data_IF_530693945753
#
_entry.id   IF_530693945753
#
_cell.length_a   1.000
_cell.length_b   1.000
_cell.length_c   1.000
_cell.angle_alpha   90.00
_cell.angle_beta   90.00
_cell.angle_gamma   90.00
#
_symmetry.space_group_name_H-M   'P 1'
#
loop_
_entity.id
_entity.type
_entity.pdbx_description
1 polymer ?
#
# COMPACT_ATOMS: atom_id res chain seq x y z
N UNK A 1 42.88 12.89 2.94
CA UNK A 1 41.89 11.83 2.97
C UNK A 1 40.73 11.97 1.24
N UNK A 2 40.60 10.49 0.35
CA UNK A 2 40.08 10.82 -0.66
C UNK A 2 38.67 10.97 -0.44
N UNK A 3 38.25 12.09 -0.69
CA UNK A 3 36.52 11.91 -0.47
C UNK A 3 36.15 10.93 -1.31
N UNK A 4 35.25 10.07 -0.51
CA UNK A 4 33.95 9.09 -1.35
C UNK A 4 32.90 10.17 -2.45
N UNK A 5 33.16 9.24 -3.01
CA UNK A 5 31.75 10.00 -4.25
C UNK A 5 30.48 9.64 -3.70
N UNK A 6 29.37 10.39 -3.07
CA UNK A 6 28.16 9.60 -2.55
C UNK A 6 27.24 9.03 -3.86
N UNK A 7 26.82 7.83 -3.45
CA UNK A 7 25.51 7.75 -4.56
C UNK A 7 24.39 6.35 -3.51
N UNK A 8 23.42 6.33 -4.35
CA UNK A 8 22.26 5.60 -3.61
C UNK A 8 22.56 4.33 -4.72
N UNK A 9 22.26 3.28 -4.28
CA UNK A 9 22.25 1.65 -4.51
C UNK A 9 21.22 1.75 -5.18
N UNK A 10 21.68 0.59 -6.59
CA UNK A 10 20.88 0.80 -7.61
C UNK A 10 19.19 -0.16 -6.95
N UNK A 11 18.55 0.20 -7.38
CA UNK A 11 16.82 -0.23 -6.45
C UNK A 11 16.46 0.23 -5.27
N UNK A 12 17.04 1.21 -4.90
CA UNK A 12 17.15 1.75 -3.49
C UNK A 12 16.48 2.59 -3.23
N UNK A 13 15.77 3.80 -3.20
CA UNK A 13 15.36 4.77 -3.50
C UNK A 13 15.82 5.91 -2.24
N UNK A 14 16.12 6.88 -2.38
CA UNK A 14 15.91 7.71 -1.51
C UNK A 14 14.91 9.36 -2.21
N UNK A 15 13.87 10.20 -1.68
CA UNK A 15 13.07 11.00 -1.90
C UNK A 15 13.90 12.18 -1.07
N UNK A 16 13.50 12.92 -1.94
CA UNK A 16 13.82 14.66 -1.16
C UNK A 16 12.75 14.64 -0.51
N UNK A 17 13.12 16.13 0.63
CA UNK A 17 11.75 16.30 1.66
C UNK A 17 10.45 16.92 1.12
N UNK A 18 9.98 16.90 -0.33
CA UNK A 18 8.70 17.34 -0.84
C UNK A 18 8.07 16.40 -0.99
N UNK A 19 8.74 14.62 -2.26
CA UNK A 19 8.28 14.15 -2.00
C UNK A 19 7.91 12.79 -0.95
N UNK A 20 8.95 13.27 -0.29
CA UNK A 20 8.81 12.17 1.40
C UNK A 20 7.53 12.77 1.85
N UNK A 21 7.23 14.35 2.34
CA UNK A 21 6.34 14.39 2.43
C UNK A 21 4.89 14.23 1.93
N UNK A 22 4.56 13.50 0.63
CA UNK A 22 3.73 13.47 0.18
C UNK A 22 3.35 12.05 0.09
N UNK A 23 4.69 11.35 0.45
CA UNK A 23 4.22 9.63 1.07
C UNK A 23 3.84 9.50 2.09
N UNK A 24 4.49 10.51 2.80
CA UNK A 24 3.89 10.85 5.03
C UNK A 24 2.35 10.44 4.73
N UNK A 25 2.02 11.92 3.95
CA UNK A 25 0.34 11.70 3.79
C UNK A 25 -0.12 10.94 3.12
N UNK A 26 -0.19 10.63 2.21
CA UNK A 26 -0.37 8.73 2.07
C UNK A 26 -0.58 8.11 2.75
N UNK A 27 0.51 7.53 3.90
CA UNK A 27 0.67 6.73 4.69
C UNK A 27 -0.08 7.23 5.74
N UNK A 28 -0.37 8.20 6.07
CA UNK A 28 -1.59 9.08 7.23
C UNK A 28 -2.80 8.78 6.62
N UNK A 29 -3.41 8.47 5.35
CA UNK A 29 -4.66 8.05 5.02
C UNK A 29 -5.11 6.62 5.38
N UNK A 30 -3.50 6.23 4.87
CA UNK A 30 -3.59 4.53 4.94
C UNK A 30 -3.68 4.29 6.08
N UNK A 31 -2.89 4.64 7.69
CA UNK A 31 -3.39 4.35 8.99
C UNK A 31 -4.32 4.72 9.47
N UNK A 32 -5.15 6.24 8.92
CA UNK A 32 -6.10 6.35 9.71
C UNK A 32 -7.46 5.28 8.71
N UNK A 33 -7.33 5.53 7.88
CA UNK A 33 -8.32 4.11 7.20
C UNK A 33 -8.66 2.83 7.71
N UNK A 34 -7.34 2.78 8.19
CA UNK A 34 -7.33 0.50 8.63
C UNK A 34 -7.88 1.12 10.11
N UNK A 35 -7.36 2.13 10.66
CA UNK A 35 -7.85 2.16 12.19
C UNK A 35 -9.36 2.03 12.16
N UNK A 36 -9.99 2.99 11.13
CA UNK A 36 -11.39 2.95 10.89
C UNK A 36 -12.10 1.50 11.00
N UNK A 37 -11.67 0.74 10.73
CA UNK A 37 -12.26 -0.71 10.84
C UNK A 37 -11.12 -1.87 12.11
N UNK A 38 -10.89 -1.13 12.68
CA UNK A 38 -10.23 -1.63 13.79
C UNK A 38 -9.36 -2.38 13.71
N UNK A 39 -8.31 -2.10 13.44
CA UNK A 39 -7.19 -2.70 12.61
C UNK A 39 -5.86 -1.70 13.76
N UNK A 40 -5.53 -2.93 14.45
CA UNK A 40 -3.94 -1.94 15.65
C UNK A 40 -2.64 -2.12 14.60
N UNK A 41 -1.49 -1.50 14.88
CA UNK A 41 -0.58 -1.07 14.44
C UNK A 41 0.23 -2.68 14.81
N UNK A 42 1.26 -2.78 14.08
CA UNK A 42 2.22 -3.54 14.24
C UNK A 42 3.19 -3.41 13.86
N UNK A 43 4.53 -3.64 13.89
CA UNK A 43 5.76 -3.77 13.61
C UNK A 43 6.92 -4.79 13.92
N UNK A 44 7.06 -5.78 13.28
CA UNK A 44 7.80 -6.95 13.12
C UNK A 44 9.34 -6.09 12.91
N UNK A 45 10.54 -7.03 13.44
CA UNK A 45 11.96 -6.86 12.67
C UNK A 45 12.10 -6.63 11.54
N UNK A 46 12.50 -5.96 10.81
CA UNK A 46 13.33 -6.25 9.36
C UNK A 46 14.38 -7.30 9.33
N UNK A 47 15.17 -7.60 9.87
CA UNK A 47 15.78 -8.58 10.16
C UNK A 47 15.35 -9.76 11.09
N UNK A 48 15.20 -10.90 10.50
CA UNK A 48 15.18 -11.79 11.20
C UNK A 48 15.91 -12.94 11.15
N UNK A 49 15.96 -14.22 11.71
CA UNK A 49 17.05 -16.00 11.65
C UNK A 49 16.38 -16.22 10.53
N UNK A 50 17.66 -16.67 9.59
CA UNK A 50 17.14 -17.24 8.15
C UNK A 50 16.04 -18.34 7.99
N UNK A 51 16.26 -19.18 8.87
CA UNK A 51 15.71 -19.81 9.44
C UNK A 51 14.10 -19.90 9.14
N UNK A 52 13.50 -18.75 9.95
CA UNK A 52 12.03 -18.46 10.03
C UNK A 52 11.65 -17.79 8.78
N UNK A 53 12.48 -16.91 8.05
CA UNK A 53 12.00 -16.52 6.76
C UNK A 53 11.74 -17.13 5.30
N UNK A 54 12.86 -18.42 5.83
CA UNK A 54 13.06 -19.82 4.33
C UNK A 54 12.57 -20.84 5.23
N UNK A 55 11.65 -20.58 6.39
CA UNK A 55 10.63 -21.88 6.86
C UNK A 55 9.47 -22.82 5.92
N UNK A 56 9.33 -21.87 5.09
CA UNK A 56 8.67 -22.49 3.40
C UNK A 56 9.44 -23.03 2.80
N UNK A 57 10.55 -22.50 2.29
CA UNK A 57 11.42 -23.38 1.96
C UNK A 57 10.91 -23.26 0.39
N UNK A 58 12.26 -23.23 -0.72
CA UNK A 58 12.31 -23.11 -2.30
C UNK A 58 11.85 -22.34 -2.90
N UNK A 59 11.88 -21.99 -3.96
CA UNK A 59 11.23 -21.27 -5.33
C UNK A 59 12.20 -20.26 -5.68
N UNK A 60 11.64 -19.02 -6.06
CA UNK A 60 12.23 -17.77 -6.16
C UNK A 60 12.48 -16.74 -5.20
N UNK A 61 11.26 -17.07 -3.96
CA UNK A 61 12.11 -16.49 -2.59
C UNK A 61 13.57 -16.62 -2.02
N UNK A 62 13.60 -17.53 -2.36
CA UNK A 62 15.00 -18.40 -2.07
C UNK A 62 16.14 -17.42 -2.16
N UNK A 63 15.95 -17.36 -3.62
CA UNK A 63 17.30 -16.64 -4.57
C UNK A 63 17.07 -15.15 -4.68
N UNK A 64 16.34 -14.67 -4.02
CA UNK A 64 15.90 -12.92 -4.01
C UNK A 64 15.67 -12.48 -2.44
N UNK A 65 16.13 -13.36 -1.22
CA UNK A 65 16.45 -12.96 -0.10
C UNK A 65 17.41 -12.32 0.05
N UNK A 66 17.55 -11.30 0.74
CA UNK A 66 18.98 -11.05 1.21
C UNK A 66 19.10 -11.43 2.40
N UNK A 67 20.18 -12.45 2.31
CA UNK A 67 20.77 -13.35 3.81
C UNK A 67 22.09 -13.06 3.99
N UNK A 68 22.53 -12.97 5.01
CA UNK A 68 24.61 -12.48 5.68
C UNK A 68 24.74 -13.41 7.01
N UNK A 69 25.75 -13.10 7.75
CA UNK A 69 26.03 -13.48 8.55
C UNK A 69 26.25 -12.49 9.37
N UNK A 70 26.50 -12.60 11.23
CA UNK A 70 26.69 -11.43 12.24
C UNK A 70 27.19 -12.70 13.32
N UNK A 71 28.86 -12.86 13.36
CA UNK A 71 28.74 -14.08 14.03
C UNK A 71 28.74 -15.42 13.89
N UNK A 72 27.90 -16.04 14.57
CA UNK A 72 27.48 -16.96 14.36
C UNK A 72 25.88 -17.32 13.82
N UNK A 73 25.39 -15.71 13.64
CA UNK A 73 23.98 -15.58 13.62
C UNK A 73 23.96 -16.08 11.81
N UNK A 74 23.21 -16.95 11.34
CA UNK A 74 22.28 -16.71 10.03
C UNK A 74 21.60 -15.91 9.99
N UNK A 75 21.10 -14.63 9.48
CA UNK A 75 20.08 -13.63 9.12
C UNK A 75 19.73 -13.62 7.82
N UNK A 76 18.34 -13.18 7.98
CA UNK A 76 17.60 -12.27 6.51
C UNK A 76 17.30 -11.06 7.04
N UNK A 77 17.15 -10.27 5.71
CA UNK A 77 16.37 -9.58 5.58
C UNK A 77 14.88 -9.67 5.34
N UNK A 78 13.66 -9.27 5.85
CA UNK A 78 12.08 -9.91 5.35
C UNK A 78 11.88 -9.50 4.27
N UNK A 79 11.27 -10.29 3.34
CA UNK A 79 10.64 -10.27 2.15
C UNK A 79 9.48 -9.52 1.69
N UNK A 80 8.59 -10.21 2.83
CA UNK A 80 7.23 -9.95 3.14
C UNK A 80 7.01 -9.34 4.13
N UNK A 81 5.65 -8.97 4.89
CA UNK A 81 5.36 -8.68 5.90
C UNK A 81 4.28 -9.75 6.40
N UNK A 82 3.76 -10.85 5.69
CA UNK A 82 3.08 -12.39 6.13
C UNK A 82 3.49 -12.76 6.84
N UNK A 83 5.02 -13.22 6.16
CA UNK A 83 5.68 -14.65 6.82
C UNK A 83 6.38 -14.17 8.25
N UNK A 84 7.21 -12.70 8.43
CA UNK A 84 6.73 -12.35 9.90
C UNK A 84 5.81 -12.25 11.01
N UNK A 85 4.47 -11.89 9.91
CA UNK A 85 3.44 -11.62 10.90
C UNK A 85 2.81 -13.39 11.53
N UNK A 86 2.97 -14.12 10.80
CA UNK A 86 2.51 -15.66 10.87
C UNK A 86 3.72 -16.02 12.65
N UNK A 87 4.71 -16.04 12.04
CA UNK A 87 6.01 -16.41 13.23
C UNK A 87 4.90 -15.48 14.39
N UNK A 88 5.04 -14.21 14.12
CA UNK A 88 4.69 -13.43 15.41
C UNK A 88 3.38 -13.78 16.47
N UNK A 89 2.61 -14.03 15.50
CA UNK A 89 0.92 -14.79 15.90
C UNK A 89 1.17 -16.30 16.63
N UNK A 90 2.37 -16.34 15.61
CA UNK A 90 2.42 -18.05 16.64
C UNK A 90 3.42 -17.88 18.03
N UNK A 91 4.01 -16.76 18.02
CA UNK A 91 5.29 -16.57 19.35
C UNK A 91 4.37 -16.22 20.38
N UNK A 92 3.17 -15.20 19.89
CA UNK A 92 2.26 -14.39 20.95
C UNK A 92 0.70 -15.04 21.27
N UNK A 93 0.48 -16.12 20.66
CA UNK A 93 -0.49 -16.60 20.43
C UNK A 93 -1.41 -16.64 22.17
N UNK A 94 -0.72 -16.62 23.22
CA UNK A 94 -1.36 -16.50 24.30
C UNK A 94 -1.81 -15.16 24.66
N UNK A 95 -1.38 -14.18 23.99
CA UNK A 95 -1.42 -12.79 24.21
C UNK A 95 -1.81 -11.99 23.52
N UNK A 96 -2.79 -12.31 22.40
CA UNK A 96 -3.63 -11.77 21.33
C UNK A 96 -5.05 -12.51 21.78
N UNK A 97 -6.03 -11.30 20.73
CA UNK A 97 -7.08 -11.56 20.98
C UNK A 97 -7.55 -12.00 19.52
N UNK A 98 -8.28 -13.06 19.11
CA UNK A 98 -8.57 -13.72 17.99
C UNK A 98 -10.46 -13.22 17.69
N UNK A 99 -11.01 -12.76 16.31
CA UNK A 99 -9.94 -12.43 15.30
C UNK A 99 -8.94 -11.28 15.55
N UNK A 100 -7.50 -11.87 15.33
CA UNK A 100 -6.63 -10.70 15.06
C UNK A 100 -6.42 -9.79 14.41
N UNK A 101 -6.57 -8.76 14.13
CA UNK A 101 -6.87 -7.43 12.95
C UNK A 101 -5.44 -6.73 13.42
N UNK A 102 -4.46 -6.41 12.46
CA UNK A 102 -3.10 -5.69 12.44
C UNK A 102 -3.13 -4.61 10.95
N UNK A 103 -2.29 -3.61 11.15
CA UNK A 103 -1.78 -3.35 9.74
C UNK A 103 -0.59 -3.39 10.37
N UNK A 104 0.33 -3.22 8.90
CA UNK A 104 1.67 -2.90 9.19
C UNK A 104 2.26 -1.81 7.50
N UNK A 105 2.91 -0.74 8.29
CA UNK A 105 3.42 0.02 7.23
C UNK A 105 4.91 -0.11 7.01
N UNK A 106 5.69 -0.72 6.45
CA UNK A 106 7.28 -1.45 6.38
C UNK A 106 8.06 -1.48 5.36
N UNK A 107 9.13 -1.36 5.28
CA UNK A 107 9.88 -1.81 4.20
C UNK A 107 10.18 -2.98 4.42
N UNK A 108 10.59 -3.90 3.19
CA UNK A 108 10.73 -4.96 2.61
C UNK A 108 11.87 -5.09 1.91
N UNK A 109 12.53 -6.33 1.20
CA UNK A 109 13.78 -6.54 0.45
C UNK A 109 13.63 -7.84 -0.33
N UNK A 110 13.99 -7.55 -1.90
CA UNK A 110 13.99 -7.87 -2.56
C UNK A 110 14.69 -8.04 -3.62
N UNK A 111 15.62 -9.29 -3.88
CA UNK A 111 17.40 -9.01 -4.48
C UNK A 111 16.82 -9.13 -6.15
N UNK A 112 15.53 -9.19 -6.60
CA UNK A 112 15.08 -9.05 -7.73
C UNK A 112 15.79 -7.93 -8.69
N UNK A 113 15.97 -8.10 -9.74
CA UNK A 113 16.21 -6.98 -11.26
C UNK A 113 15.75 -5.79 -11.08
N UNK A 114 16.54 -4.85 -10.10
CA UNK A 114 16.07 -2.90 -10.27
C UNK A 114 15.23 -2.93 -11.54
N UNK A 115 13.58 -2.53 -12.22
CA UNK A 115 13.19 -2.18 -12.94
C UNK A 115 12.29 -1.10 -12.69
N UNK A 116 11.51 -0.31 -13.69
CA UNK A 116 11.09 1.11 -13.37
C UNK A 116 9.62 0.15 -12.27
N UNK A 117 9.53 1.05 -11.43
CA UNK A 117 8.06 0.46 -10.23
C UNK A 117 8.30 -0.49 -9.45
N UNK A 118 9.88 -0.79 -9.75
CA UNK A 118 10.67 -2.26 -8.71
C UNK A 118 11.62 -1.90 -8.26
N UNK A 119 11.73 -1.90 -6.74
CA UNK A 119 12.76 -1.41 -5.87
C UNK A 119 13.00 -2.83 -5.36
N UNK A 120 14.58 -2.72 -4.84
CA UNK A 120 15.12 -3.86 -4.26
C UNK A 120 14.99 -3.53 -2.46
N UNK A 121 14.29 -2.11 -2.04
CA UNK A 121 14.00 -2.27 -0.43
C UNK A 121 12.91 -1.14 -1.12
N UNK A 122 11.63 -1.08 -0.35
CA UNK A 122 10.63 -0.49 -0.82
C UNK A 122 9.35 -0.80 0.38
N UNK A 123 8.61 0.25 0.40
CA UNK A 123 7.02 -0.17 1.24
C UNK A 123 6.09 -0.76 0.90
N UNK A 124 5.60 -1.47 1.95
CA UNK A 124 4.44 -1.97 1.63
C UNK A 124 3.34 -2.11 2.76
N UNK A 125 2.27 -1.90 3.00
CA UNK A 125 0.75 -1.61 3.60
C UNK A 125 0.33 -2.83 3.78
N UNK A 126 0.49 -3.45 4.51
CA UNK A 126 -0.43 -4.53 4.83
C UNK A 126 -1.27 -4.44 5.69
N UNK A 127 -2.73 -5.43 5.52
CA UNK A 127 -3.84 -5.52 6.42
C UNK A 127 -4.26 -6.91 6.51
N UNK A 128 -4.22 -7.76 7.84
CA UNK A 128 -4.21 -9.11 7.53
C UNK A 128 -5.50 -9.27 8.85
N UNK A 129 -6.12 -10.04 8.82
CA UNK A 129 -7.13 -10.75 9.71
C UNK A 129 -6.88 -12.28 10.28
N UNK A 130 -6.56 -12.58 11.12
CA UNK A 130 -5.91 -13.98 11.79
C UNK A 130 -6.78 -14.58 12.87
N UNK A 131 -7.36 -15.40 12.07
CA UNK A 131 -8.50 -16.51 13.20
C UNK A 131 -7.96 -17.58 13.97
N UNK A 132 -8.58 -17.99 14.63
CA UNK A 132 -8.49 -19.16 15.60
C UNK A 132 -9.28 -20.41 15.11
N UNK A 133 -8.41 -21.51 14.40
CA UNK A 133 -9.22 -22.61 14.18
C UNK A 133 -10.23 -22.12 12.82
N UNK A 134 -11.10 -21.58 12.66
CA UNK A 134 -11.99 -21.23 11.86
C UNK A 134 -11.96 -19.32 11.37
N UNK A 135 -12.21 -18.96 10.55
CA UNK A 135 -12.13 -17.39 9.58
C UNK A 135 -13.51 -17.00 9.08
N UNK A 136 -14.25 -16.03 9.55
CA UNK A 136 -15.52 -16.06 8.48
C UNK A 136 -15.02 -15.53 7.26
N UNK A 137 -16.34 -15.87 6.34
CA UNK A 137 -16.01 -15.35 4.84
C UNK A 137 -16.51 -13.98 4.95
N UNK A 138 -16.55 -13.29 5.77
CA UNK A 138 -17.31 -11.87 5.80
C UNK A 138 -15.70 -11.35 5.81
N UNK A 139 -14.87 -11.74 6.34
CA UNK A 139 -13.32 -10.90 6.49
C UNK A 139 -13.04 -11.12 5.13
N UNK A 140 -13.48 -12.27 4.06
CA UNK A 140 -12.75 -12.16 2.91
C UNK A 140 -13.59 -10.98 1.84
N UNK A 141 -14.72 -10.37 2.19
CA UNK A 141 -15.74 -9.08 1.26
C UNK A 141 -14.84 -7.79 2.48
N UNK A 142 -14.50 -7.96 3.82
CA UNK A 142 -14.27 -6.76 4.61
C UNK A 142 -13.01 -6.50 3.95
N UNK A 143 -11.81 -7.15 3.46
CA UNK A 143 -10.64 -6.92 3.33
C UNK A 143 -10.65 -5.50 1.95
N UNK A 144 -11.37 -6.29 0.34
CA UNK A 144 -11.31 -5.67 -0.75
C UNK A 144 -12.30 -4.36 -0.57
N UNK A 145 -13.16 -4.21 0.16
CA UNK A 145 -14.29 -2.74 0.47
C UNK A 145 -12.96 -1.68 1.42
N UNK A 146 -12.07 -2.51 1.79
CA UNK A 146 -10.99 -1.04 3.06
C UNK A 146 -10.50 -1.02 1.76
N UNK A 147 -9.78 -2.10 0.50
CA UNK A 147 -8.94 -1.20 -0.40
C UNK A 147 -9.75 -0.24 -1.35
N UNK A 148 -11.00 -0.60 -1.46
CA UNK A 148 -12.21 0.65 -2.09
C UNK A 148 -11.98 1.91 -1.23
N UNK A 149 -12.28 1.77 0.07
CA UNK A 149 -12.18 2.38 0.73
C UNK A 149 -10.80 3.73 0.91
N UNK A 150 -10.23 3.52 1.04
CA UNK A 150 -8.26 3.41 1.09
C UNK A 150 -8.67 4.28 0.04
N UNK A 151 -8.65 3.58 -1.41
CA UNK A 151 -8.11 4.13 -2.76
C UNK A 151 -9.00 5.63 -3.29
N UNK A 152 -10.32 5.53 -2.62
CA UNK A 152 -11.08 6.72 -2.74
C UNK A 152 -10.97 7.74 -1.76
N UNK A 153 -10.83 7.46 -0.65
CA UNK A 153 -10.06 8.58 -0.03
C UNK A 153 -8.38 9.25 -0.42
N UNK A 154 -8.06 8.36 -0.77
CA UNK A 154 -6.76 9.11 -1.60
C UNK A 154 -7.06 9.55 -2.67
N UNK A 155 -8.23 9.72 -3.68
CA UNK A 155 -8.42 10.80 -4.38
C UNK A 155 -8.80 9.45 -5.66
N UNK A 156 -8.05 8.29 -5.87
CA UNK A 156 -8.09 7.32 -6.94
C UNK A 156 -9.51 6.94 -7.50
N UNK A 157 -10.06 7.14 -8.90
CA UNK A 157 -11.26 7.12 -8.88
C UNK A 157 -11.39 5.95 -10.28
N UNK A 158 -10.07 5.67 -10.74
CA UNK A 158 -10.42 4.87 -11.56
C UNK A 158 -9.58 3.50 -11.22
N UNK A 159 -10.33 2.67 -10.64
CA UNK A 159 -9.24 1.16 -10.37
C UNK A 159 -10.46 0.22 -10.27
N UNK A 160 -9.96 -0.95 -10.79
CA UNK A 160 -10.91 -2.47 -10.39
C UNK A 160 -9.84 -3.69 -9.54
N UNK A 161 -10.86 -3.86 -8.89
CA UNK A 161 -10.41 -4.77 -7.47
C UNK A 161 -11.11 -6.29 -8.01
N UNK A 162 -10.05 -7.10 -8.84
CA UNK A 162 -10.43 -7.79 -9.25
C UNK A 162 -10.45 -9.01 -8.39
N UNK A 163 -10.75 -10.22 -8.35
CA UNK A 163 -11.47 -11.43 -7.31
C UNK A 163 -11.54 -12.43 -7.99
N UNK A 164 -11.10 -13.59 -7.20
CA UNK A 164 -11.25 -14.74 -7.65
C UNK A 164 -11.04 -15.69 -6.99
N UNK A 165 -11.21 -17.29 -6.95
CA UNK A 165 -11.24 -18.00 -5.66
C UNK A 165 -10.68 -19.41 -5.89
N UNK A 166 -9.37 -19.54 -5.19
CA UNK A 166 -8.55 -20.68 -5.74
C UNK A 166 -8.87 -22.06 -5.82
N UNK A 167 -10.00 -22.28 -5.09
CA UNK A 167 -10.81 -23.54 -5.23
C UNK A 167 -11.53 -23.63 -6.45
N UNK A 168 -12.37 -22.66 -6.87
CA UNK A 168 -12.86 -22.70 -8.53
C UNK A 168 -11.75 -22.86 -9.21
N UNK A 169 -10.41 -22.38 -9.38
CA UNK A 169 -9.58 -23.32 -10.49
C UNK A 169 -8.59 -24.75 -9.73
N UNK A 170 -8.60 -24.81 -8.93
CA UNK A 170 -8.40 -26.43 -8.36
C UNK A 170 -9.60 -27.10 -8.56
N UNK A 171 -10.61 -26.53 -8.33
CA UNK A 171 -11.83 -27.86 -8.67
C UNK A 171 -12.24 -27.84 -10.24
N UNK A 172 -11.97 -27.27 -10.84
CA UNK A 172 -11.94 -27.15 -12.55
C UNK A 172 -10.86 -28.37 -13.01
N UNK A 173 -9.38 -27.85 -12.88
CA UNK A 173 -8.46 -28.37 -13.18
C UNK A 173 -8.80 -30.29 -12.43
N UNK A 174 -9.51 -30.61 -11.37
CA UNK A 174 -9.54 -31.75 -10.93
C UNK A 174 -10.46 -32.36 -11.76
N UNK A 175 -11.28 -31.65 -11.95
CA UNK A 175 -12.40 -32.37 -13.50
C UNK A 175 -11.56 -32.57 -14.72
N UNK A 176 -11.00 -31.69 -15.25
CA UNK A 176 -10.10 -32.19 -15.96
C UNK A 176 -8.75 -33.12 -15.86
N UNK A 177 -8.64 -34.14 -14.43
CA UNK A 177 -7.36 -35.18 -14.12
C UNK A 177 -6.13 -34.30 -13.94
N UNK A 178 -5.92 -33.03 -13.80
CA UNK A 178 -5.00 -32.40 -13.89
C UNK A 178 -4.64 -32.09 -12.32
N UNK A 179 -4.97 -32.25 -11.21
CA UNK A 179 -5.04 -31.96 -10.16
C UNK A 179 -3.20 -31.51 -9.57
N UNK A 180 -2.42 -33.06 -10.16
CA UNK A 180 -1.15 -32.57 -9.76
C UNK A 180 -0.55 -31.27 -10.40
N UNK A 181 -0.70 -31.05 -11.22
CA UNK A 181 -0.15 -30.12 -12.75
C UNK A 181 -1.04 -28.52 -12.25
N UNK A 182 -1.62 -28.45 -11.10
CA UNK A 182 -2.33 -27.55 -10.55
C UNK A 182 -1.44 -26.01 -10.37
N UNK A 183 -0.85 -25.93 -10.09
CA UNK A 183 0.43 -25.07 -9.87
C UNK A 183 1.03 -24.63 -10.82
N UNK A 184 1.49 -25.57 -11.64
CA UNK A 184 2.12 -25.40 -12.59
C UNK A 184 1.12 -24.16 -13.82
N UNK A 185 0.35 -25.26 -14.20
CA UNK A 185 -1.17 -24.52 -15.00
C UNK A 185 -1.04 -23.25 -13.96
N UNK A 186 -1.59 -22.74 -13.10
CA UNK A 186 -1.71 -21.26 -12.87
C UNK A 186 -0.83 -20.82 -12.60
N UNK A 187 0.68 -20.76 -12.53
CA UNK A 187 2.02 -19.87 -12.72
C UNK A 187 2.06 -20.07 -14.62
N UNK A 188 1.45 -20.40 -15.01
CA UNK A 188 1.87 -20.33 -16.74
C UNK A 188 0.30 -19.41 -17.37
N UNK A 189 -0.85 -19.88 -16.40
CA UNK A 189 -1.96 -18.95 -16.85
C UNK A 189 -1.94 -17.32 -16.02
N UNK A 190 -1.13 -17.07 -14.84
CA UNK A 190 -0.78 -16.17 -14.77
C UNK A 190 -0.02 -15.33 -15.91
N UNK A 191 0.78 -15.61 -16.96
CA UNK A 191 1.35 -15.07 -17.69
C UNK A 191 0.62 -14.20 -18.98
N UNK A 192 -0.67 -14.85 -19.08
CA UNK A 192 -1.58 -14.52 -20.20
C UNK A 192 -1.84 -13.07 -20.54
N UNK A 193 -1.86 -12.00 -19.22
CA UNK A 193 -1.83 -11.05 -20.00
C UNK A 193 -0.60 -10.08 -20.27
N UNK A 194 0.45 -11.26 -20.23
CA UNK A 194 1.78 -10.58 -20.63
C UNK A 194 2.46 -11.04 -21.94
N UNK A 195 2.20 -12.26 -22.53
CA UNK A 195 2.50 -13.18 -23.57
C UNK A 195 1.42 -13.85 -24.11
N UNK A 196 0.08 -13.54 -24.36
CA UNK A 196 -1.30 -13.94 -24.49
C UNK A 196 -1.53 -15.33 -24.59
N UNK A 197 -2.40 -15.80 -25.21
CA UNK A 197 -3.30 -17.19 -25.01
C UNK A 197 -2.75 -18.05 -26.04
N UNK A 198 -2.07 -17.56 -27.10
CA UNK A 198 -1.26 -18.82 -28.00
C UNK A 198 -0.22 -19.26 -27.60
N UNK A 199 0.42 -18.37 -26.33
CA UNK A 199 1.75 -18.51 -26.03
C UNK A 199 1.17 -19.40 -24.83
N UNK A 200 0.93 -19.11 -23.63
CA UNK A 200 0.08 -19.89 -23.09
C UNK A 200 -0.50 -20.82 -23.54
N UNK A 201 -1.28 -21.34 -24.30
CA UNK A 201 -1.38 -22.46 -24.89
C UNK A 201 -0.02 -23.67 -24.94
N UNK A 202 0.81 -22.84 -25.83
CA UNK A 202 1.80 -23.44 -25.78
C UNK A 202 2.67 -23.86 -24.73
N UNK A 203 3.15 -23.30 -23.71
CA UNK A 203 3.55 -23.56 -22.56
C UNK A 203 2.95 -24.38 -21.54
N UNK A 204 1.50 -24.58 -21.55
CA UNK A 204 0.22 -25.11 -20.93
C UNK A 204 0.45 -26.90 -21.27
N UNK A 205 1.19 -27.21 -23.14
CA UNK A 205 1.47 -27.91 -23.22
C UNK A 205 2.96 -28.71 -23.07
N UNK A 206 3.88 -27.71 -23.55
CA UNK A 206 5.22 -28.47 -23.41
C UNK A 206 5.82 -28.63 -22.34
N UNK A 207 5.16 -27.27 -21.29
CA UNK A 207 6.15 -27.16 -19.81
C UNK A 207 5.20 -27.69 -18.63
N UNK A 208 4.07 -27.98 -18.91
CA UNK A 208 2.79 -28.46 -17.78
C UNK A 208 2.19 -29.92 -18.31
N UNK A 209 2.89 -30.45 -19.48
CA UNK A 209 2.17 -31.25 -19.97
C UNK A 209 0.78 -31.74 -19.99
N UNK A 210 0.48 -30.16 -20.42
CA UNK A 210 -1.35 -30.98 -20.41
C UNK A 210 -1.30 -31.38 -22.18
N UNK A 211 -2.56 -32.00 -22.13
CA UNK A 211 -3.39 -32.81 -23.30
C UNK A 211 -3.79 -31.27 -24.00
N UNK A 212 -3.37 -30.88 -25.53
CA UNK A 212 -3.85 -29.70 -26.44
C UNK A 212 -5.23 -29.60 -26.21
N UNK A 213 -6.53 -30.31 -26.35
CA UNK A 213 -7.86 -30.36 -25.90
C UNK A 213 -8.41 -29.89 -24.65
N UNK A 214 -7.39 -30.43 -23.61
CA UNK A 214 -7.39 -29.14 -22.27
C UNK A 214 -6.69 -28.36 -21.75
N UNK A 215 -5.74 -28.07 -22.73
CA UNK A 215 -5.10 -26.54 -22.58
C UNK A 215 -6.61 -25.74 -23.33
N UNK A 216 -7.16 -25.97 -24.30
CA UNK A 216 -7.58 -25.04 -25.20
C UNK A 216 -9.07 -25.23 -23.71
N UNK A 217 -9.58 -25.86 -23.05
CA UNK A 217 -10.94 -25.81 -22.26
C UNK A 217 -10.05 -25.11 -21.15
N UNK A 218 -8.59 -24.86 -20.44
CA UNK A 218 -8.44 -24.32 -19.31
C UNK A 218 -8.70 -22.94 -20.48
N UNK A 219 -8.16 -22.41 -21.16
CA UNK A 219 -8.08 -21.11 -22.16
C UNK A 219 -9.57 -20.64 -22.07
N UNK A 220 -10.32 -21.57 -22.25
CA UNK A 220 -11.98 -20.97 -22.61
C UNK A 220 -12.85 -20.75 -21.13
N UNK A 221 -12.55 -21.63 -19.89
CA UNK A 221 -12.90 -21.31 -18.86
C UNK A 221 -12.56 -19.97 -18.31
N UNK A 222 -10.81 -19.86 -18.31
CA UNK A 222 -10.51 -18.54 -17.82
C UNK A 222 -10.49 -17.14 -18.82
N UNK A 223 -11.55 -17.40 -20.10
CA UNK A 223 -11.32 -16.30 -20.67
C UNK A 223 -13.08 -15.93 -20.57
N UNK A 224 -13.77 -16.63 -19.37
CA UNK A 224 -14.92 -16.67 -19.22
C UNK A 224 -15.25 -14.99 -18.66
N UNK A 225 -15.97 -13.93 -19.18
CA UNK A 225 -16.28 -12.67 -18.98
C UNK A 225 -17.38 -12.25 -18.81
N UNK A 226 -17.72 -10.92 -18.46
CA UNK A 226 -19.33 -10.52 -18.57
C UNK A 226 -18.95 -9.47 -16.95
N UNK A 227 -20.26 -9.14 -16.66
CA UNK A 227 -20.80 -8.85 -15.33
C UNK A 227 -20.70 -9.59 -14.54
N UNK A 228 -20.23 -9.45 -12.76
CA UNK A 228 -20.18 -10.50 -12.25
C UNK A 228 -21.06 -11.22 -12.02
N UNK A 229 -22.67 -11.00 -11.94
CA UNK A 229 -23.26 -11.79 -12.24
C UNK A 229 -23.50 -12.81 -13.38
N UNK A 230 -23.24 -12.43 -14.30
CA UNK A 230 -23.37 -13.07 -15.53
C UNK A 230 -22.17 -14.45 -15.36
N UNK A 231 -20.70 -14.18 -14.71
CA UNK A 231 -19.84 -15.04 -13.99
C UNK A 231 -20.19 -15.85 -13.85
N UNK A 232 -20.54 -15.42 -12.33
CA UNK A 232 -21.88 -16.57 -11.75
C UNK A 232 -22.12 -17.54 -12.32
N UNK A 233 -23.05 -16.94 -12.98
CA UNK A 233 -24.36 -17.61 -14.08
C UNK A 233 -23.46 -18.73 -14.64
N UNK A 234 -22.66 -18.35 -15.63
CA UNK A 234 -21.70 -19.19 -16.25
C UNK A 234 -20.68 -20.22 -15.52
N UNK A 235 -20.66 -20.01 -14.12
CA UNK A 235 -20.07 -21.29 -13.12
C UNK A 235 -20.81 -22.33 -12.55
N UNK A 236 -22.09 -21.32 -12.63
CA UNK A 236 -23.04 -22.59 -12.75
C UNK A 236 -22.96 -24.02 -12.91
N UNK A 237 -22.89 -23.86 -14.71
CA UNK A 237 -22.79 -25.19 -15.51
C UNK A 237 -22.23 -25.87 -15.23
N UNK A 238 -20.90 -26.20 -14.18
CA UNK A 238 -19.75 -26.63 -13.77
C UNK A 238 -20.02 -27.00 -12.48
N UNK A 239 -21.20 -26.80 -11.37
CA UNK A 239 -21.86 -27.34 -10.21
C UNK A 239 -21.81 -28.92 -10.19
N UNK A 240 -21.60 -29.45 -9.27
CA UNK A 240 -22.11 -30.70 -8.86
C UNK A 240 -21.29 -31.39 -9.57
N UNK A 241 -19.72 -31.25 -10.12
CA UNK A 241 -19.09 -32.30 -10.82
C UNK A 241 -17.77 -32.08 -10.13
N UNK A 242 -17.70 -31.35 -8.58
CA UNK A 242 -16.12 -31.50 -7.83
C UNK A 242 -16.45 -30.65 -7.07
N UNK A 243 -16.82 -31.30 -5.37
CA UNK A 243 -16.88 -30.44 -4.24
C UNK A 243 -15.78 -29.00 -3.65
N UNK A 244 -14.89 -29.26 -4.34
CA UNK A 244 -13.44 -28.12 -4.21
C UNK A 244 -14.06 -27.41 -4.75
N UNK A 245 -14.51 -27.37 -6.14
CA UNK A 245 -15.33 -26.20 -7.37
C UNK A 245 -16.25 -25.42 -6.62
N UNK A 246 -17.79 -26.50 -6.10
CA UNK A 246 -18.75 -25.85 -5.64
C UNK A 246 -18.61 -25.07 -4.27
N UNK A 247 -17.91 -25.45 -3.31
CA UNK A 247 -16.76 -25.11 -2.31
C UNK A 247 -16.60 -23.34 -2.92
N UNK A 248 -15.95 -23.56 -3.26
CA UNK A 248 -15.16 -21.90 -3.90
C UNK A 248 -16.60 -21.41 -4.63
N UNK A 249 -16.99 -21.54 -5.57
CA UNK A 249 -18.26 -20.90 -6.37
C UNK A 249 -19.25 -20.46 -5.24
N UNK A 250 -19.53 -20.93 -3.86
CA UNK A 250 -20.42 -20.63 -2.92
C UNK A 250 -19.22 -19.47 -2.07
N UNK A 251 -18.39 -19.50 -1.95
CA UNK A 251 -17.65 -18.92 -1.07
C UNK A 251 -17.40 -17.38 -1.85
N UNK A 252 -17.25 -17.86 -3.46
CA UNK A 252 -16.87 -16.73 -4.53
C UNK A 252 -18.56 -15.44 -4.66
N UNK A 253 -19.23 -16.08 -4.54
CA UNK A 253 -20.74 -15.41 -4.59
C UNK A 253 -21.53 -15.20 -3.49
N UNK A 254 -20.97 -15.52 -2.17
CA UNK A 254 -21.09 -14.85 -1.04
C UNK A 254 -20.23 -13.30 -0.92
N UNK A 255 -18.65 -13.63 -0.99
CA UNK A 255 -17.86 -12.07 -1.52
C UNK A 255 -18.34 -11.56 -1.87
N UNK A 256 -18.93 -11.37 -3.57
CA UNK A 256 -19.61 -10.63 -4.22
C UNK A 256 -20.80 -10.07 -3.89
N UNK A 257 -21.56 -10.51 -3.29
CA UNK A 257 -22.67 -10.34 -2.52
C UNK A 257 -22.73 -9.20 -1.12
N UNK A 258 -21.87 -9.95 -0.83
CA UNK A 258 -20.99 -8.96 0.60
C UNK A 258 -20.43 -7.67 0.46
N UNK A 259 -19.22 -7.70 -0.85
CA UNK A 259 -19.14 -6.58 -1.36
C UNK A 259 -20.43 -5.49 -1.58
N UNK A 260 -21.14 -5.86 -2.44
CA UNK A 260 -22.06 -4.86 -2.52
C UNK A 260 -22.56 -4.11 -0.95
N UNK A 261 -22.91 -5.23 -0.11
CA UNK A 261 -23.21 -5.02 1.33
C UNK A 261 -22.46 -3.83 2.00
N UNK A 262 -21.06 -3.89 1.59
CA UNK A 262 -20.17 -3.01 2.34
C UNK A 262 -19.61 -1.47 1.47
N UNK A 263 -20.90 -1.76 0.37
CA UNK A 263 -20.62 -0.14 -0.29
C UNK A 263 -19.56 0.21 -1.58
N UNK A 264 -19.10 -1.32 -1.55
CA UNK A 264 -18.47 -1.43 -3.17
C UNK A 264 -18.96 -1.01 -4.10
N UNK A 265 -18.67 -0.15 -5.25
CA UNK A 265 -19.25 0.07 -6.65
C UNK A 265 -19.16 -1.23 -7.62
N UNK A 266 -19.98 -1.48 -8.20
CA UNK A 266 -20.16 -2.74 -9.16
C UNK A 266 -19.34 -2.44 -10.10
N UNK A 267 -19.01 -0.79 -10.61
CA UNK A 267 -18.01 -0.75 -11.12
C UNK A 267 -16.09 -0.73 -10.64
N UNK A 268 -16.37 -0.91 -9.57
CA UNK A 268 -14.65 -1.06 -9.03
C UNK A 268 -14.09 -2.34 -8.40
N UNK A 269 -15.73 -3.62 -8.94
CA UNK A 269 -14.70 -4.76 -8.37
C UNK A 269 -14.79 -5.92 -9.66
N UNK A 270 -14.58 -7.18 -9.88
CA UNK A 270 -14.64 -7.78 -11.28
C UNK A 270 -14.61 -9.24 -10.63
N UNK A 271 -15.44 -10.02 -10.56
CA UNK A 271 -14.64 -11.29 -11.10
C UNK A 271 -13.97 -12.12 -11.92
N UNK A 272 -12.57 -12.02 -11.98
CA UNK A 272 -12.24 -12.88 -13.19
C UNK A 272 -11.15 -13.78 -13.05
N UNK A 273 -11.15 -14.49 -13.67
CA UNK A 273 -10.78 -15.90 -13.34
C UNK A 273 -9.02 -16.21 -13.77
N UNK A 274 -8.82 -15.19 -14.54
CA UNK A 274 -7.70 -14.87 -14.76
C UNK A 274 -6.39 -14.93 -13.37
N UNK A 275 -6.57 -14.62 -12.30
CA UNK A 275 -5.96 -14.12 -11.27
C UNK A 275 -6.05 -15.66 -10.93
N UNK A 276 -5.33 -16.62 -11.34
CA UNK A 276 -4.83 -17.58 -10.60
C UNK A 276 -3.83 -17.24 -9.77
N UNK A 277 -2.61 -16.73 -9.63
CA UNK A 277 -1.16 -15.78 -8.79
C UNK A 277 -1.91 -15.25 -7.93
N UNK A 278 -0.96 -15.32 -7.01
CA UNK A 278 -0.70 -14.82 -5.75
C UNK A 278 0.67 -15.73 -4.92
N UNK A 279 0.70 -15.66 -3.78
CA UNK A 279 1.99 -16.00 -3.34
C UNK A 279 1.37 -17.60 -3.16
N UNK A 280 2.30 -18.17 -3.10
CA UNK A 280 1.49 -19.73 -3.08
C UNK A 280 1.06 -20.17 -1.92
N UNK A 281 1.16 -19.43 -1.06
CA UNK A 281 0.50 -19.94 0.84
C UNK A 281 -1.15 -19.98 0.04
N UNK A 282 -1.77 -18.86 -0.57
CA UNK A 282 -3.04 -18.76 -0.68
C UNK A 282 -3.91 -20.05 -1.22
N UNK A 283 -4.89 -19.90 -0.56
CA UNK A 283 -6.18 -21.60 -0.49
C UNK A 283 -6.95 -20.97 -0.87
N UNK A 284 -8.11 -20.01 -0.65
CA UNK A 284 -9.18 -19.20 -0.75
C UNK A 284 -9.53 -18.00 -2.17
N UNK A 285 -10.23 -17.25 -1.39
CA UNK A 285 -10.28 -15.64 -1.98
C UNK A 285 -9.06 -15.46 -2.69
N UNK A 286 -8.66 -14.49 -3.45
CA UNK A 286 -7.89 -13.95 -4.11
C UNK A 286 -8.29 -12.71 -4.80
N UNK A 287 -7.30 -11.43 -4.37
CA UNK A 287 -7.49 -10.01 -4.97
C UNK A 287 -6.22 -9.86 -5.67
N UNK A 288 -6.32 -8.58 -6.76
CA UNK A 288 -5.88 -8.20 -7.53
C UNK A 288 -6.52 -6.71 -7.93
N UNK A 289 -5.83 -5.42 -7.76
CA UNK A 289 -6.61 -4.17 -7.94
C UNK A 289 -4.96 -3.49 -8.60
N UNK A 290 -5.75 -3.16 -9.61
CA UNK A 290 -5.68 -2.43 -10.96
C UNK A 290 -5.87 -1.07 -11.11
N UNK A 291 -4.98 -0.13 -11.26
CA UNK A 291 -5.39 1.10 -12.46
C UNK A 291 -6.04 1.15 -13.54
N UNK A 292 -7.08 1.71 -14.04
CA UNK A 292 -7.84 1.57 -15.03
C UNK A 292 -7.12 2.52 -16.42
N UNK A 293 -6.52 3.57 -15.95
CA UNK A 293 -5.83 4.54 -16.79
C UNK A 293 -4.34 4.20 -16.95
N UNK A 294 -4.26 3.19 -16.59
CA UNK A 294 -2.76 3.01 -15.88
C UNK A 294 -2.37 1.17 -16.14
N UNK A 295 -3.03 0.27 -17.31
CA UNK A 295 -3.08 -1.00 -16.73
C UNK A 295 -1.59 -1.51 -17.08
N UNK A 296 -0.39 -0.67 -17.79
CA UNK A 296 0.46 -1.30 -18.11
C UNK A 296 1.58 -1.27 -16.90
N UNK A 297 1.13 -0.64 -15.86
CA UNK A 297 1.50 -0.69 -14.09
C UNK A 297 1.40 -2.17 -13.57
N UNK A 298 0.35 -2.77 -14.07
CA UNK A 298 -0.28 -4.14 -13.28
C UNK A 298 -0.67 -3.58 -12.16
N UNK A 299 -1.14 -4.73 -11.27
CA UNK A 299 -0.78 -5.03 -9.79
C UNK A 299 -0.27 -3.81 -8.98
N UNK A 300 -1.20 -2.86 -8.35
CA UNK A 300 -0.93 -2.31 -7.53
C UNK A 300 -1.15 -2.44 -5.94
N UNK A 301 -2.40 -3.71 -5.64
CA UNK A 301 -2.81 -3.72 -4.23
C UNK A 301 -3.11 -5.38 -4.68
N UNK A 302 -2.71 -6.43 -3.53
CA UNK A 302 -2.75 -8.02 -3.94
C UNK A 302 -2.88 -8.62 -2.92
N UNK A 303 -3.97 -9.44 -2.46
CA UNK A 303 -3.88 -10.21 -1.48
C UNK A 303 -4.75 -11.79 -1.42
N UNK A 304 -5.05 -12.25 -0.32
CA UNK A 304 -6.14 -13.38 -0.34
C UNK A 304 -6.36 -14.20 1.03
N UNK A 305 -6.72 -15.18 1.26
CA UNK A 305 -6.97 -16.27 2.15
C UNK A 305 -5.77 -16.70 2.07
N UNK A 306 -5.00 -17.08 3.30
CA UNK A 306 -4.22 -17.91 3.24
C UNK A 306 -4.58 -19.10 4.90
N UNK A 307 -4.63 -20.15 4.66
CA UNK A 307 -5.06 -21.15 6.17
C UNK A 307 -3.57 -21.87 7.17
N UNK A 308 -2.85 -21.94 5.59
CA UNK A 308 -1.69 -22.67 6.45
C UNK A 308 -0.47 -22.05 6.80
N UNK A 309 0.15 -20.75 6.87
CA UNK A 309 0.65 -20.16 7.00
C UNK A 309 1.88 -20.63 7.70
N UNK A 310 0.56 -19.95 8.93
CA UNK A 310 1.34 -20.78 10.31
C UNK A 310 1.64 -21.91 11.03
N UNK A 311 1.45 -22.96 10.36
CA UNK A 311 1.84 -24.52 10.00
C UNK A 311 3.34 -24.53 9.87
N UNK A 312 4.12 -23.88 9.92
CA UNK A 312 5.51 -23.60 9.84
C UNK A 312 6.24 -23.62 11.56
N UNK A 313 5.37 -22.85 12.39
CA UNK A 313 5.72 -21.95 13.59
C UNK A 313 5.07 -22.78 14.54
N UNK A 314 3.65 -23.41 14.41
CA UNK A 314 2.35 -23.57 15.33
C UNK A 314 1.49 -25.10 14.73
N UNK A 315 1.59 -25.77 15.61
CA UNK A 315 0.58 -27.03 15.25
C UNK A 315 -1.45 -26.24 15.51
N UNK A 316 -1.64 -25.01 15.64
CA UNK A 316 -2.34 -24.39 15.44
C UNK A 316 -3.12 -23.96 14.24
N UNK A 317 -4.04 -24.46 13.65
CA UNK A 317 -4.95 -24.34 13.01
C UNK A 317 -5.07 -22.27 12.97
N UNK A 318 -4.43 -21.31 11.82
CA UNK A 318 -4.34 -20.22 11.94
C UNK A 318 -4.86 -19.56 10.94
N UNK A 319 -6.08 -19.50 10.34
CA UNK A 319 -6.50 -19.17 8.89
C UNK A 319 -6.39 -17.10 8.98
N UNK A 320 -5.76 -16.83 8.02
CA UNK A 320 -5.82 -15.60 7.65
C UNK A 320 -6.34 -15.05 6.43
N UNK A 321 -6.75 -13.92 6.10
CA UNK A 321 -6.85 -13.00 4.96
C UNK A 321 -6.10 -11.82 5.15
N UNK A 322 -5.80 -11.29 3.80
CA UNK A 322 -5.01 -9.92 3.83
C UNK A 322 -4.89 -9.68 2.78
N UNK A 323 -4.27 -8.35 2.94
CA UNK A 323 -3.89 -7.54 1.22
C UNK A 323 -2.21 -6.97 1.70
N UNK A 324 -1.41 -6.36 0.62
CA UNK A 324 -0.60 -5.73 0.51
C UNK A 324 -0.59 -4.65 -0.74
N UNK A 325 -0.51 -3.42 0.11
CA UNK A 325 -0.14 -2.58 -1.29
C UNK A 325 0.95 -1.75 -1.38
N UNK A 326 1.79 -2.49 -2.73
CA UNK A 326 3.19 -1.90 -3.15
C UNK A 326 2.85 -0.45 -2.77
N UNK A 327 3.55 0.34 -1.69
CA UNK A 327 2.99 1.51 -1.33
C UNK A 327 4.20 2.26 -2.26
N UNK A 328 5.54 1.97 -1.91
CA UNK A 328 6.37 2.46 -2.90
C UNK A 328 6.24 2.37 -4.39
N UNK A 329 5.56 1.03 -4.78
CA UNK A 329 5.46 1.09 -6.40
C UNK A 329 4.10 2.01 -6.78
N UNK A 330 3.08 2.39 -6.03
CA UNK A 330 1.76 3.32 -6.13
C UNK A 330 2.52 4.54 -6.28
N UNK A 331 3.38 4.88 -5.06
CA UNK A 331 3.87 6.55 -4.90
C UNK A 331 4.32 6.85 -6.34
N UNK A 332 5.19 5.80 -6.81
CA UNK A 332 6.16 6.10 -7.66
C UNK A 332 5.25 6.27 -9.64
N UNK A 333 4.06 5.44 -9.49
CA UNK A 333 3.31 5.97 -10.37
C UNK A 333 2.76 7.06 -10.38
N UNK A 334 1.99 7.32 -9.35
CA UNK A 334 1.23 8.58 -8.96
C UNK A 334 2.21 9.63 -8.92
N UNK A 335 3.27 9.87 -9.29
CA UNK A 335 4.45 10.83 -9.08
C UNK A 335 4.45 10.69 -10.88
N UNK A 336 4.91 9.59 -10.94
CA UNK A 336 5.37 9.74 -12.35
C UNK A 336 4.62 10.56 -13.38
N UNK A 337 2.78 9.83 -13.58
CA UNK A 337 2.24 10.30 -13.99
C UNK A 337 1.06 11.51 -13.37
N UNK A 338 2.04 12.28 -12.95
CA UNK A 338 1.62 13.78 -12.34
C UNK A 338 -0.03 13.64 -11.92
N UNK A 339 -0.01 12.69 -10.83
CA UNK A 339 -1.52 12.27 -10.27
C UNK A 339 -0.95 13.10 -8.67
N UNK A 340 -0.71 13.61 -8.13
CA UNK A 340 -0.02 14.06 -7.21
C UNK A 340 -0.92 15.37 -7.26
N UNK A 341 -1.88 15.93 -6.08
CA UNK A 341 -2.26 17.32 -5.90
C UNK A 341 -1.14 18.38 -5.86
N UNK A 342 -0.79 18.95 -7.22
CA UNK A 342 0.13 19.93 -6.57
C UNK A 342 -0.26 21.24 -6.19
N UNK A 343 -1.52 21.59 -5.85
CA UNK A 343 -2.04 22.74 -5.15
C UNK A 343 -2.29 22.38 -3.64
N UNK A 344 -1.95 20.79 -3.36
CA UNK A 344 -1.48 20.66 -2.02
C UNK A 344 -0.54 20.51 -1.83
N UNK A 345 0.44 21.61 -1.50
CA UNK A 345 1.88 21.66 -1.59
C UNK A 345 2.17 21.82 -0.19
N UNK A 346 2.99 20.19 0.04
CA UNK A 346 3.41 20.22 1.68
C UNK A 346 4.64 20.72 1.77
N UNK A 347 4.36 21.43 3.03
CA UNK A 347 5.56 22.39 3.23
C UNK A 347 5.37 21.98 4.68
N UNK A 348 6.97 22.24 4.62
CA UNK A 348 7.67 21.49 6.60
C UNK A 348 7.08 22.59 7.21
N UNK A 349 6.31 23.65 7.30
CA UNK A 349 5.67 24.26 8.26
C UNK A 349 4.78 25.18 7.70
N UNK A 350 3.64 26.00 8.35
CA UNK A 350 2.50 26.90 7.67
C UNK A 350 3.02 28.29 7.85
N UNK A 351 3.82 28.68 8.72
CA UNK A 351 4.45 30.05 8.85
C UNK A 351 6.26 30.19 9.16
N UNK A 352 6.36 30.78 8.02
CA UNK A 352 7.70 31.21 8.79
C UNK A 352 7.85 32.72 9.43
N UNK A 353 8.57 32.22 10.14
CA UNK A 353 8.91 34.02 11.53
C UNK A 353 10.06 34.43 10.91
N UNK A 354 10.33 35.78 10.55
CA UNK A 354 11.58 36.27 9.87
C UNK A 354 12.13 37.17 10.88
N UNK A 355 13.35 37.06 12.04
CA UNK A 355 12.78 38.83 13.05
C UNK A 355 13.75 39.16 12.11
N UNK A 356 13.31 40.70 12.26
CA UNK A 356 14.07 41.90 11.61
C UNK A 356 14.88 42.56 12.75
N UNK A 357 15.22 42.10 13.48
CA UNK A 357 15.85 42.82 15.15
C UNK A 357 16.77 41.44 15.37
N UNK A 358 18.15 42.34 16.00
CA UNK A 358 19.47 41.18 16.41
C UNK A 358 18.91 40.52 17.87
N UNK A 359 17.29 41.51 18.66
CA UNK A 359 16.86 40.71 19.74
C UNK A 359 16.01 39.79 19.18
N UNK A 360 16.03 38.03 19.38
CA UNK A 360 15.15 37.44 19.17
C UNK A 360 13.82 36.96 20.55
N UNK A 361 14.20 37.38 21.46
CA UNK A 361 13.11 36.91 22.37
C UNK A 361 11.30 37.07 21.82
N UNK A 362 11.66 38.44 21.58
CA UNK A 362 9.75 38.37 20.69
C UNK A 362 9.49 37.19 19.66
N UNK A 363 10.45 37.12 18.82
CA UNK A 363 10.64 36.24 18.01
C UNK A 363 10.11 34.37 18.33
N UNK A 364 10.50 34.32 19.23
CA UNK A 364 10.89 32.85 19.73
C UNK A 364 9.56 32.76 20.77
N UNK A 365 9.04 33.82 21.33
CA UNK A 365 7.66 33.58 22.16
C UNK A 365 6.41 33.75 21.17
N UNK A 366 6.56 34.36 20.13
CA UNK A 366 5.81 34.40 18.90
C UNK A 366 5.13 32.72 18.55
N UNK A 367 6.81 32.59 17.99
CA UNK A 367 7.32 30.83 17.57
C UNK A 367 6.42 29.79 18.73
N UNK A 368 6.89 29.92 19.57
CA UNK A 368 6.19 29.38 20.95
C UNK A 368 4.71 29.55 21.02
N UNK A 369 3.95 30.54 20.81
CA UNK A 369 2.53 30.70 21.01
C UNK A 369 2.22 30.41 19.95
N UNK A 370 2.14 30.64 18.35
CA UNK A 370 1.36 29.85 17.30
C UNK A 370 1.60 28.35 17.28
N UNK A 371 3.09 27.75 18.28
CA UNK A 371 3.08 26.51 18.11
C UNK A 371 2.06 25.61 19.10
N UNK A 372 1.73 26.48 20.12
CA UNK A 372 0.42 26.28 21.03
C UNK A 372 -0.60 26.28 20.68
N UNK A 373 -1.07 26.56 19.41
CA UNK A 373 -2.21 26.43 18.80
C UNK A 373 -2.21 25.94 17.49
N UNK A 374 -1.29 24.85 17.26
CA UNK A 374 -0.76 23.56 16.79
C UNK A 374 -0.65 23.73 15.05
N UNK A 375 0.21 25.19 14.67
CA UNK A 375 0.39 25.90 13.87
C UNK A 375 1.49 25.37 13.64
N UNK A 376 2.42 24.97 12.68
CA UNK A 376 3.74 24.16 12.29
C UNK A 376 4.60 25.76 11.86
N UNK A 377 5.29 26.43 13.23
CA UNK A 377 6.11 27.30 12.47
C UNK A 377 7.68 26.91 12.81
N UNK A 378 8.27 27.48 11.67
CA UNK A 378 9.67 27.57 11.62
C UNK A 378 10.30 29.14 11.59
N UNK A 379 11.13 29.10 12.99
CA UNK A 379 12.06 30.73 12.84
C UNK A 379 13.40 30.43 12.11
N UNK A 380 13.37 31.88 11.45
CA UNK A 380 14.38 31.70 10.26
C UNK A 380 15.68 32.76 11.29
N UNK A 381 16.48 32.27 11.74
CA UNK A 381 17.74 33.03 12.74
C UNK A 381 18.67 33.24 12.37
N UNK A 382 18.83 32.88 10.83
CA UNK A 382 20.16 33.07 9.84
C UNK A 382 20.15 34.91 9.86
N UNK A 383 21.51 35.32 9.90
CA UNK A 383 21.46 36.43 9.71
C UNK A 383 22.18 36.76 7.93
N UNK A 384 20.73 36.66 7.43
CA UNK A 384 21.12 36.48 5.79
C UNK A 384 20.15 37.39 5.50
N UNK A 385 20.23 38.02 3.78
CA UNK A 385 19.91 39.47 2.96
C UNK A 385 18.58 39.03 3.16
N UNK A 386 17.46 40.20 3.38
CA UNK A 386 16.13 40.11 3.30
C UNK A 386 15.57 39.25 1.79
N UNK A 387 16.02 39.45 0.79
CA UNK A 387 15.64 38.55 -0.32
C UNK A 387 16.19 37.07 -0.22
N UNK A 388 16.88 36.60 0.65
CA UNK A 388 17.41 35.07 0.57
C UNK A 388 16.70 34.49 1.62
N UNK A 389 16.20 35.09 2.42
CA UNK A 389 15.37 34.34 3.77
C UNK A 389 13.86 34.46 2.89
N UNK A 390 13.17 35.35 1.78
CA UNK A 390 12.25 34.91 1.19
C UNK A 390 12.32 33.66 0.52
N UNK A 391 13.32 33.71 0.04
CA UNK A 391 13.80 32.47 -1.57
C UNK A 391 14.06 30.83 -0.51
N UNK A 392 14.13 31.43 0.56
CA UNK A 392 14.47 30.09 1.58
C UNK A 392 12.82 29.83 1.85
N UNK A 393 11.54 30.49 2.22
CA UNK A 393 11.03 29.82 2.80
C UNK A 393 9.83 30.11 1.31
N UNK A 394 10.22 29.90 0.01
CA UNK A 394 9.47 29.95 -1.41
C UNK A 394 9.86 28.70 -1.61
N UNK A 395 11.46 28.20 -1.54
CA UNK A 395 11.88 27.31 -1.99
C UNK A 395 11.46 26.16 -0.92
N UNK A 396 11.28 26.37 -0.05
CA UNK A 396 10.06 25.30 0.84
C UNK A 396 8.59 24.78 0.86
N UNK A 397 7.65 26.38 -0.33
CA UNK A 397 6.51 26.11 -0.48
C UNK A 397 6.09 26.81 1.08
N UNK A 398 6.59 27.19 2.37
CA UNK A 398 5.74 27.91 3.61
C UNK A 398 4.83 29.25 2.71
N UNK A 399 3.61 28.83 3.02
CA UNK A 399 3.10 29.51 2.47
C UNK A 399 3.06 31.20 3.10
N UNK A 400 2.92 31.25 4.35
CA UNK A 400 3.01 32.51 5.18
C UNK A 400 4.24 32.85 5.92
N UNK A 401 4.53 33.89 5.38
CA UNK A 401 5.88 34.35 6.15
C UNK A 401 5.32 35.59 6.97
N UNK A 402 6.21 35.85 8.19
CA UNK A 402 5.60 37.01 9.21
C UNK A 402 7.06 37.66 9.60
N UNK A 403 7.20 38.92 9.73
CA UNK A 403 8.23 39.70 9.57
C UNK A 403 8.09 40.60 10.69
N UNK A 404 8.92 40.28 12.04
CA UNK A 404 8.97 40.97 13.11
C UNK A 404 10.17 41.85 13.29
N UNK A 405 9.53 43.10 13.58
CA UNK A 405 10.57 44.31 13.45
C UNK A 405 10.64 44.93 14.87
N UNK A 406 11.07 46.27 15.27
CA UNK A 406 10.83 46.84 16.21
C UNK A 406 9.42 47.75 16.54
N UNK A 407 8.93 48.31 15.21
CA UNK A 407 7.79 48.36 15.09
C UNK A 407 6.77 47.78 15.59
N UNK A 408 6.71 46.35 14.93
CA UNK A 408 5.51 45.50 14.80
C UNK A 408 5.93 44.99 16.78
N UNK A 409 6.63 44.23 17.32
CA UNK A 409 6.95 44.48 18.33
C UNK A 409 6.48 45.65 19.65
N UNK A 410 6.56 46.66 19.14
CA UNK A 410 6.05 47.80 20.17
C UNK A 410 4.88 47.82 19.82
N UNK A 411 3.67 47.43 19.14
CA UNK A 411 2.37 47.56 18.44
C UNK A 411 1.82 46.36 18.75
N UNK A 412 2.42 45.47 19.34
CA UNK A 412 1.64 44.31 19.57
C UNK A 412 1.02 43.70 18.31
N UNK A 413 1.56 43.81 16.96
CA UNK A 413 1.30 43.18 15.83
C UNK A 413 2.63 42.53 14.90
N UNK A 414 2.15 42.09 13.90
CA UNK A 414 2.69 41.35 12.68
C UNK A 414 2.58 41.49 11.15
N UNK A 415 3.61 41.92 10.49
CA UNK A 415 3.79 42.09 9.15
C UNK A 415 3.21 40.35 8.46
N UNK A 416 2.70 40.01 8.14
CA UNK A 416 1.82 38.46 7.43
C UNK A 416 1.89 38.87 6.37
N UNK A 417 2.56 37.95 5.53
CA UNK A 417 2.70 37.84 4.08
C UNK A 417 2.17 36.35 3.59
N UNK A 418 1.65 36.64 2.37
CA UNK A 418 1.16 35.42 1.70
C UNK A 418 1.87 35.31 0.67
N UNK A 419 3.11 34.38 0.65
CA UNK A 419 3.89 34.28 -0.40
C UNK A 419 2.88 33.86 -2.23
N UNK A 420 1.72 32.81 -1.85
CA UNK A 420 1.22 32.21 -2.92
C UNK A 420 0.55 33.69 -3.77
N UNK A 421 -0.41 34.48 -3.08
CA UNK A 421 -0.62 35.76 -3.07
C UNK A 421 -0.22 36.96 -3.67
N UNK A 422 1.11 36.80 -2.87
CA UNK A 422 2.07 38.16 -2.48
C UNK A 422 1.27 39.32 -1.58
N UNK A 423 0.55 38.74 -1.37
CA UNK A 423 -0.47 40.14 0.25
C UNK A 423 0.69 40.15 1.21
N UNK A 424 0.10 41.44 1.58
CA UNK A 424 0.81 41.42 2.77
C UNK A 424 0.22 42.58 3.76
N UNK A 425 -0.17 42.34 5.22
CA UNK A 425 -1.02 42.87 5.57
C UNK A 425 -0.45 43.26 7.08
N UNK A 426 -0.25 43.73 7.92
CA UNK A 426 -0.02 44.27 9.78
C UNK A 426 -1.14 44.30 10.38
N UNK A 427 -1.25 43.04 10.91
CA UNK A 427 -2.40 42.95 11.82
C UNK A 427 -1.83 42.44 13.25
N UNK A 428 -2.75 42.19 14.12
CA UNK A 428 -2.59 41.80 16.23
C UNK A 428 -2.04 40.63 15.77
N UNK A 429 -1.22 39.72 16.27
CA UNK A 429 -0.86 38.63 16.42
C UNK A 429 -1.89 37.03 16.39
N UNK A 430 -3.16 37.69 17.51
CA UNK A 430 -3.90 36.94 17.39
C UNK A 430 -4.60 36.48 15.74
N UNK A 431 -5.06 38.02 15.21
CA UNK A 431 -5.36 37.81 14.02
C UNK A 431 -4.58 37.45 12.53
N UNK A 432 -3.48 37.11 12.69
CA UNK A 432 -2.48 36.42 11.91
C UNK A 432 -2.62 34.84 12.55
N UNK A 433 -2.65 34.04 13.79
CA UNK A 433 -3.07 33.01 14.02
C UNK A 433 -4.12 32.65 13.34
N UNK A 434 -5.34 33.09 13.42
CA UNK A 434 -6.49 33.13 13.17
C UNK A 434 -6.73 32.89 11.24
N UNK A 435 -6.40 33.48 10.90
CA UNK A 435 -5.97 33.53 9.23
C UNK A 435 -5.21 32.03 8.79
N UNK A 436 -4.65 32.25 9.16
CA UNK A 436 -3.28 30.99 9.19
C UNK A 436 -4.07 29.22 9.45
N UNK A 437 -4.99 29.49 10.80
CA UNK A 437 -5.66 28.33 11.00
C UNK A 437 -6.70 28.27 10.10
N UNK A 438 -7.78 29.01 9.19
CA UNK A 438 -8.27 29.03 8.51
C UNK A 438 -8.09 28.59 7.80
N UNK A 439 -6.85 28.96 7.00
CA UNK A 439 -6.27 28.15 5.89
C UNK A 439 -5.88 26.81 5.77
N UNK A 440 -5.29 26.43 6.95
CA UNK A 440 -4.75 25.40 6.64
C UNK A 440 -6.37 23.99 6.63
N UNK A 441 -7.73 24.94 7.66
CA UNK A 441 -8.97 24.05 7.72
C UNK A 441 -9.18 24.16 5.92
N UNK A 442 -9.33 24.41 5.52
CA UNK A 442 -9.04 24.75 3.99
C UNK A 442 -8.82 23.82 3.13
N UNK A 443 -7.14 23.72 3.36
CA UNK A 443 -6.16 23.08 2.93
C UNK A 443 -6.05 21.47 3.56
N UNK A 444 -6.63 21.45 4.32
CA UNK A 444 -7.31 19.58 4.86
C UNK A 444 -8.22 18.92 4.09
N UNK A 445 -9.08 20.15 3.72
CA UNK A 445 -10.09 19.39 2.81
C UNK A 445 -10.03 18.62 1.61
N UNK A 446 -9.08 19.12 0.69
CA UNK A 446 -8.54 18.63 -0.66
C UNK A 446 -7.79 17.10 0.09
N UNK A 447 -8.63 16.07 -1.36
CA UNK A 447 -7.82 15.17 -1.86
C UNK A 447 -6.26 15.17 -2.09
N UNK A 448 -5.23 13.92 -1.61
CA UNK A 448 -4.08 14.16 -1.91
C UNK A 448 -3.74 13.72 -3.28
N UNK A 449 -4.84 13.71 -4.20
CA UNK A 449 -4.87 12.81 -5.53
C UNK A 449 -5.88 13.99 -6.43
N UNK A 450 -5.16 14.65 -7.18
CA UNK A 450 -6.25 15.38 -8.68
C UNK A 450 -7.40 14.72 -8.93
#
# INVERSE_FOLDING_TARGET
MSQIKPHTLSGFMELLPQPQLQMEAIMEVLRNTYSLYGFTPLDTPAIEAADVLLAKGGGETEKQIYRFRKGDSDLALRFDLTVPLAKYVALHYGELAFPFRRYQIGKVYRGERAQRGRFREFYQADIDIIGDGKLSITNEAEIPSIIYKTFSTLGLRRFQIRVNNRKILNGFYAMLGLSEQSGDIMRTVDKLDKIGSDKVRVLLVEECGVEEAKADEILTFIAIRGTNGEVLSALEQYRSRNEVFDQGLDELSSVTKLLGAFGVPEENFAVDLTIARGLDYYTGTVYETTLLDHPEIGSVCSGGRYDNLAEYYTDRPLPGVGISIGLTRLFYVLNEQRMLNEERVMAPADVMIVPMTDDLEAAVRLATELRAQNIRVQLYAEQKKFKAKIQYADKLHIPYVVFLGEDEIAAGTVSLKDLRTGDQVTVPAQDAAARILADIELRGQGTILK
#
